data_IF_637329476684
#
_entry.id   IF_637329476684
#
_cell.length_a   1.000
_cell.length_b   1.000
_cell.length_c   1.000
_cell.angle_alpha   90.00
_cell.angle_beta   90.00
_cell.angle_gamma   90.00
#
_symmetry.space_group_name_H-M   'P 1'
#
loop_
_entity.id
_entity.type
_entity.pdbx_description
1 polymer ?
#
# COMPACT_ATOMS: atom_id res chain seq x y z
N UNK A 1 0.57 -21.28 -12.38
CA UNK A 1 0.95 -20.73 -11.36
C UNK A 1 0.93 -20.93 -9.95
N UNK A 2 -0.28 -22.11 -9.75
CA UNK A 2 0.31 -23.30 -8.13
C UNK A 2 1.86 -23.66 -8.21
N UNK A 3 1.95 -23.91 -9.27
CA UNK A 3 3.25 -24.83 -9.09
C UNK A 3 4.20 -24.12 -8.77
N UNK A 4 4.49 -22.61 -9.08
CA UNK A 4 5.84 -21.86 -8.80
C UNK A 4 6.02 -21.69 -7.41
N UNK A 5 4.47 -20.85 -7.10
CA UNK A 5 4.59 -20.82 -4.94
C UNK A 5 5.17 -21.66 -4.49
N UNK A 6 4.38 -23.13 -5.01
CA UNK A 6 5.39 -24.14 -3.80
C UNK A 6 6.42 -24.31 -4.20
N UNK A 7 6.91 -24.62 -5.21
CA UNK A 7 8.14 -24.49 -5.55
C UNK A 7 9.19 -23.51 -4.70
N UNK A 8 8.82 -22.47 -4.66
CA UNK A 8 9.34 -21.09 -4.00
C UNK A 8 8.56 -20.80 -2.72
N UNK A 9 7.99 -21.20 -2.11
CA UNK A 9 7.48 -20.67 -0.67
C UNK A 9 7.47 -22.35 0.15
N UNK A 10 7.84 -23.24 -0.28
CA UNK A 10 7.28 -24.76 0.49
C UNK A 10 5.93 -25.02 0.59
N UNK A 11 6.11 -26.05 1.45
CA UNK A 11 4.50 -26.24 2.11
C UNK A 11 4.13 -24.97 2.98
N UNK A 12 2.83 -24.37 2.57
CA UNK A 12 2.54 -23.25 2.87
C UNK A 12 2.13 -23.72 4.47
N UNK A 13 2.65 -22.64 5.78
CA UNK A 13 1.92 -22.57 6.82
C UNK A 13 0.31 -22.85 6.93
N UNK A 14 0.02 -23.41 8.22
CA UNK A 14 -1.42 -23.38 8.74
C UNK A 14 -2.33 -22.64 7.57
N UNK A 15 -3.66 -23.46 7.40
CA UNK A 15 -4.45 -22.87 6.71
C UNK A 15 -4.85 -21.44 7.08
N UNK A 16 -4.78 -20.59 6.41
CA UNK A 16 -5.58 -18.77 7.54
C UNK A 16 -6.66 -19.59 7.59
N UNK A 17 -6.84 -19.30 9.09
CA UNK A 17 -8.14 -19.35 9.63
C UNK A 17 -8.95 -18.02 9.19
N UNK A 18 -9.19 -17.44 8.73
CA UNK A 18 -9.64 -16.49 7.77
C UNK A 18 -10.21 -16.53 6.82
N UNK A 19 -11.12 -16.06 6.01
CA UNK A 19 -11.71 -16.10 4.94
C UNK A 19 -10.99 -14.89 4.15
N UNK A 20 -10.76 -15.53 2.99
CA UNK A 20 -9.97 -15.27 1.69
C UNK A 20 -11.05 -15.17 0.66
N UNK A 21 -11.06 -13.67 -0.06
CA UNK A 21 -12.12 -13.87 -1.02
C UNK A 21 -11.08 -13.04 -2.24
N UNK A 22 -11.59 -14.00 -3.61
CA UNK A 22 -11.06 -13.60 -4.56
C UNK A 22 -11.65 -12.20 -5.05
N UNK A 23 -10.48 -11.65 -5.87
CA UNK A 23 -10.62 -10.19 -6.01
C UNK A 23 -11.11 -9.95 -7.91
N UNK A 24 -11.22 -9.55 -8.48
CA UNK A 24 -11.87 -8.95 -9.54
C UNK A 24 -10.46 -9.64 -10.28
N UNK A 25 -9.27 -9.39 -9.59
CA UNK A 25 -7.82 -9.49 -10.50
C UNK A 25 -7.49 -11.09 -10.34
N UNK A 26 -8.24 -11.54 -9.69
CA UNK A 26 -8.10 -13.19 -9.06
C UNK A 26 -7.06 -13.31 -7.95
N UNK A 27 -6.82 -11.83 -7.59
CA UNK A 27 -5.87 -12.29 -5.77
C UNK A 27 -6.78 -12.76 -4.82
N UNK A 28 -6.05 -13.21 -4.06
CA UNK A 28 -6.72 -13.61 -2.96
C UNK A 28 -6.84 -11.86 -1.71
N UNK A 29 -7.68 -11.37 -1.10
CA UNK A 29 -8.03 -10.71 -0.34
C UNK A 29 -8.42 -11.23 1.04
N UNK A 30 -8.27 -10.41 2.07
CA UNK A 30 -9.09 -10.79 3.30
C UNK A 30 -10.32 -9.60 2.68
N UNK A 31 -11.55 -9.87 3.82
CA UNK A 31 -12.63 -8.68 3.84
C UNK A 31 -12.58 -7.27 3.58
N UNK A 32 -13.46 -6.60 2.71
CA UNK A 32 -13.12 -4.97 2.55
C UNK A 32 -13.23 -4.20 3.91
N UNK A 33 -14.38 -4.69 5.18
CA UNK A 33 -14.36 -4.32 6.33
C UNK A 33 -13.01 -4.64 7.59
N UNK A 34 -12.38 -5.88 7.76
CA UNK A 34 -11.03 -5.97 7.88
C UNK A 34 -9.89 -5.23 7.74
N UNK A 35 -9.78 -5.26 6.21
CA UNK A 35 -8.66 -4.58 5.92
C UNK A 35 -8.79 -3.19 6.32
N UNK A 36 -9.92 -2.48 5.93
CA UNK A 36 -10.13 -0.61 6.36
C UNK A 36 -9.53 -0.66 8.12
N UNK A 37 -10.28 -1.74 8.71
CA UNK A 37 -10.04 -2.04 10.12
C UNK A 37 -8.26 -1.85 10.35
N UNK A 38 -7.70 -3.26 9.39
CA UNK A 38 -6.41 -3.11 9.84
C UNK A 38 -5.62 -1.95 8.81
N UNK A 39 -5.91 -1.46 8.09
CA UNK A 39 -5.30 -0.17 7.77
C UNK A 39 -5.31 0.96 8.79
N UNK A 40 -6.73 1.21 9.28
CA UNK A 40 -6.81 2.49 9.95
C UNK A 40 -5.57 2.46 11.63
N UNK A 41 -5.69 0.73 12.05
CA UNK A 41 -4.97 0.71 13.09
C UNK A 41 -3.46 1.39 12.60
N UNK A 42 -3.32 -0.07 11.79
CA UNK A 42 -1.85 0.32 11.38
C UNK A 42 -1.32 2.02 10.76
N UNK A 43 -2.25 2.45 10.44
CA UNK A 43 -1.97 4.54 10.25
C UNK A 43 -2.40 5.04 11.31
N UNK A 44 -3.15 4.65 12.90
CA UNK A 44 -3.07 5.17 13.98
C UNK A 44 -1.93 5.08 14.76
N UNK A 45 -1.14 4.24 14.54
CA UNK A 45 -0.08 3.49 15.18
C UNK A 45 1.14 4.57 14.87
N UNK A 46 1.32 4.99 13.42
CA UNK A 46 2.37 5.70 13.09
C UNK A 46 2.04 6.87 13.27
N UNK A 47 0.85 7.75 13.08
CA UNK A 47 0.37 8.93 13.85
C UNK A 47 0.86 9.15 15.11
N UNK A 48 0.55 8.27 15.86
CA UNK A 48 0.91 8.14 17.16
C UNK A 48 2.31 8.37 17.44
N UNK A 49 2.91 7.86 16.14
CA UNK A 49 4.95 8.19 16.64
C UNK A 49 5.25 9.80 16.25
N UNK A 50 4.38 9.86 14.89
CA UNK A 50 4.74 11.30 13.93
C UNK A 50 3.54 11.76 13.76
N UNK A 51 3.02 12.65 13.59
CA UNK A 51 1.54 13.32 13.30
C UNK A 51 1.78 13.66 11.88
N UNK A 52 2.98 13.98 11.45
CA UNK A 52 3.33 14.68 10.26
C UNK A 52 3.46 13.89 8.86
N UNK A 53 3.82 12.73 9.52
CA UNK A 53 4.30 11.41 8.49
C UNK A 53 2.64 11.57 7.32
N UNK A 54 3.13 11.13 6.43
CA UNK A 54 2.24 11.23 5.06
C UNK A 54 2.50 9.86 4.61
N UNK A 55 1.55 8.71 4.89
CA UNK A 55 1.34 7.49 4.82
C UNK A 55 0.23 7.22 3.72
N UNK A 56 1.51 6.16 2.81
CA UNK A 56 0.40 5.93 1.41
C UNK A 56 0.45 4.46 0.97
N UNK A 57 -1.14 4.21 1.09
CA UNK A 57 -1.10 2.44 0.69
C UNK A 57 -1.23 2.17 -0.39
N UNK A 58 -0.14 2.10 -1.31
CA UNK A 58 0.35 1.52 -2.68
C UNK A 58 -0.57 0.99 -3.68
N UNK A 59 -1.28 -0.13 -3.33
CA UNK A 59 -1.80 -1.02 -4.17
C UNK A 59 -3.34 -1.19 -3.29
N UNK A 60 -3.63 0.26 -3.00
CA UNK A 60 -5.35 -0.11 -2.45
C UNK A 60 -5.96 0.79 -3.09
N UNK A 61 -7.56 0.72 -3.24
CA UNK A 61 -8.00 1.94 -4.29
C UNK A 61 -8.45 3.14 -3.20
N UNK A 62 -8.77 4.17 -4.18
CA UNK A 62 -9.11 5.21 -3.36
C UNK A 62 -9.64 5.55 -2.30
N UNK A 63 -10.84 4.37 -2.31
CA UNK A 63 -12.19 4.03 -1.60
C UNK A 63 -11.75 3.54 -0.14
N UNK A 64 -10.74 3.02 -0.17
CA UNK A 64 -10.32 2.48 1.00
C UNK A 64 -9.45 3.83 1.51
N UNK A 65 -8.71 3.86 1.20
CA UNK A 65 -8.17 5.62 2.20
C UNK A 65 -8.90 6.73 2.56
N UNK A 66 -10.28 6.81 2.17
CA UNK A 66 -11.46 7.77 2.36
C UNK A 66 -11.59 7.50 3.28
N UNK A 67 -12.00 5.80 3.25
CA UNK A 67 -12.45 4.99 4.71
C UNK A 67 -11.44 5.09 6.08
N UNK A 68 -10.29 4.67 5.69
CA UNK A 68 -9.04 4.64 6.53
C UNK A 68 -8.14 5.19 6.82
N UNK A 69 -8.40 6.33 6.39
CA UNK A 69 -6.92 7.72 6.50
C UNK A 69 -7.40 8.80 6.28
N UNK A 70 -9.16 9.19 6.30
CA UNK A 70 -9.66 10.58 6.18
C UNK A 70 -9.17 11.45 4.82
N UNK A 71 -8.54 11.05 4.22
CA UNK A 71 -7.76 12.11 3.11
C UNK A 71 -6.80 11.13 2.11
N UNK A 72 -7.23 11.65 0.56
CA UNK A 72 -6.47 10.94 -0.42
C UNK A 72 -5.98 11.21 -0.63
N UNK A 73 -4.05 11.01 -0.68
CA UNK A 73 -2.93 11.00 -1.07
C UNK A 73 -2.72 11.43 -2.40
N UNK A 74 -3.46 11.35 -3.58
CA UNK A 74 -3.83 12.29 -4.67
C UNK A 74 -4.31 13.35 -5.07
N UNK A 75 -4.34 13.90 -3.59
CA UNK A 75 -4.89 15.52 -3.55
C UNK A 75 -4.11 15.84 -2.68
N UNK A 76 -2.98 15.52 -2.04
CA UNK A 76 -2.20 15.88 -1.26
C UNK A 76 -0.93 16.56 -2.43
N UNK A 77 -0.79 17.96 -2.06
CA UNK A 77 0.65 18.43 -3.33
C UNK A 77 2.12 17.97 -2.90
N UNK A 78 2.56 17.41 -1.87
CA UNK A 78 3.56 17.37 -1.40
C UNK A 78 3.66 15.70 -2.08
N UNK A 79 2.69 14.93 -2.18
CA UNK A 79 2.90 13.74 -2.88
C UNK A 79 2.56 13.47 -4.25
N UNK A 80 1.83 14.68 -5.01
CA UNK A 80 1.77 14.64 -6.10
C UNK A 80 3.11 14.55 -7.15
N UNK A 81 4.49 15.01 -6.44
CA UNK A 81 5.75 14.50 -7.23
C UNK A 81 6.16 13.24 -7.09
N UNK A 82 5.36 12.52 -6.17
CA UNK A 82 6.19 10.55 -5.84
C UNK A 82 4.66 10.06 -7.34
N UNK A 83 3.82 10.31 -7.53
CA UNK A 83 2.81 9.81 -9.00
C UNK A 83 2.94 10.63 -9.96
N UNK A 84 4.10 11.43 -10.29
CA UNK A 84 3.78 12.07 -11.46
C UNK A 84 5.20 11.08 -12.15
N UNK A 85 4.63 10.20 -13.25
CA UNK A 85 5.40 9.80 -14.18
C UNK A 85 6.49 10.34 -14.47
N UNK A 86 6.44 11.35 -14.89
CA UNK A 86 7.37 11.89 -15.73
C UNK A 86 8.85 12.54 -14.89
N UNK A 87 8.37 12.74 -13.51
CA UNK A 87 9.27 12.84 -12.51
C UNK A 87 10.45 11.27 -12.01
N UNK A 88 9.09 10.41 -12.04
CA UNK A 88 9.79 8.59 -12.04
C UNK A 88 10.89 8.24 -13.15
N UNK A 89 10.63 8.61 -14.33
CA UNK A 89 11.27 8.60 -15.35
C UNK A 89 12.47 9.58 -15.73
N UNK A 90 12.72 10.88 -15.12
CA UNK A 90 13.96 11.28 -14.97
C UNK A 90 14.89 11.00 -13.96
N UNK A 91 14.38 10.95 -12.92
CA UNK A 91 15.09 9.90 -11.84
C UNK A 91 15.79 8.72 -12.07
N UNK A 92 15.16 7.86 -12.94
CA UNK A 92 15.36 6.54 -12.80
C UNK A 92 16.88 6.99 -14.41
N UNK A 93 16.60 7.74 -15.04
CA UNK A 93 17.82 8.12 -15.88
C UNK A 93 18.71 8.73 -15.15
N UNK A 94 18.91 9.18 -14.16
CA UNK A 94 19.97 9.57 -13.41
C UNK A 94 20.65 9.15 -12.26
N UNK A 95 19.87 8.13 -12.22
CA UNK A 95 20.68 6.69 -11.38
C UNK A 95 21.11 7.64 -9.76
N UNK A 96 20.48 8.28 -9.32
CA UNK A 96 20.94 8.77 -7.89
C UNK A 96 19.25 9.05 -7.19
N UNK A 97 19.31 7.86 -6.30
CA UNK A 97 17.93 7.70 -5.20
C UNK A 97 18.38 8.79 -3.88
N UNK A 98 18.52 10.00 -4.20
CA UNK A 98 19.32 11.06 -3.26
C UNK A 98 17.84 10.95 -2.86
N UNK A 99 17.15 11.05 -1.64
CA UNK A 99 16.01 11.29 -0.80
C UNK A 99 16.20 12.90 -1.63
N UNK A 100 14.27 12.58 -1.80
CA UNK A 100 13.72 14.38 -1.85
C UNK A 100 13.54 15.44 -1.10
N UNK A 101 14.38 16.42 -0.93
CA UNK A 101 14.33 16.79 0.09
C UNK A 101 12.97 17.45 0.57
N UNK A 102 12.58 17.54 1.71
CA UNK A 102 11.80 17.26 2.45
C UNK A 102 11.54 18.82 2.89
N UNK A 103 10.69 19.65 1.83
CA UNK A 103 11.09 21.65 2.54
C UNK A 103 9.93 21.40 3.95
#
# INVERSE_FOLDING_TARGET
QRHIMRERCGPLPRPLRYPLYPGKDGKLRYDQTLRQEMFSWIIGRFKTHNPKWKIFLCMETPDVWVQSAMENPFKNQDLKELFDTQVLRAHSRQGNFSLLPVK
#
